data_IF_731031077708
#
_entry.id   IF_731031077708
#
_cell.length_a   1.000
_cell.length_b   1.000
_cell.length_c   1.000
_cell.angle_alpha   90.00
_cell.angle_beta   90.00
_cell.angle_gamma   90.00
#
_symmetry.space_group_name_H-M   'P 1'
#
loop_
_entity.id
_entity.type
_entity.pdbx_description
1 polymer ?
#
# COMPACT_ATOMS: atom_id res chain seq x y z
N UNK A 1 3.89 10.56 12.39
CA UNK A 1 2.20 9.29 12.66
C UNK A 1 2.23 9.02 11.07
N UNK A 2 1.66 7.97 11.27
CA UNK A 2 1.87 6.96 9.57
C UNK A 2 1.26 7.63 8.56
N UNK A 3 1.33 8.17 7.86
CA UNK A 3 0.62 8.42 6.44
C UNK A 3 -0.11 7.76 5.44
N UNK A 4 -1.25 7.77 5.71
CA UNK A 4 -2.08 7.12 4.69
C UNK A 4 -1.89 6.97 3.25
N UNK A 5 -1.17 6.30 2.53
CA UNK A 5 -1.27 6.35 0.82
C UNK A 5 -1.87 5.49 -0.01
N UNK A 6 -2.56 4.54 -0.05
CA UNK A 6 -3.49 3.68 -0.31
C UNK A 6 -4.76 3.54 0.25
N UNK A 7 -5.69 3.49 0.54
CA UNK A 7 -6.95 3.82 0.56
C UNK A 7 -7.63 2.50 -0.02
N UNK A 8 -9.28 1.37 0.48
CA UNK A 8 -10.16 0.58 -0.35
C UNK A 8 -9.26 -0.36 -1.42
N UNK A 9 -7.79 -0.79 -1.34
CA UNK A 9 -7.14 -1.30 -2.29
C UNK A 9 -6.65 -0.94 -3.41
N UNK A 10 -7.07 0.21 -4.02
CA UNK A 10 -6.65 0.70 -4.95
C UNK A 10 -6.94 2.46 -5.02
N UNK A 11 -7.61 3.10 -4.45
CA UNK A 11 -7.58 4.29 -4.61
C UNK A 11 -6.71 5.41 -3.83
N UNK A 12 -5.55 6.15 -4.67
CA UNK A 12 -4.33 6.90 -3.98
C UNK A 12 -4.82 7.99 -3.20
N UNK A 13 -4.61 8.55 -2.02
CA UNK A 13 -5.28 9.79 -1.06
C UNK A 13 -4.36 10.76 -1.70
N UNK A 14 -5.25 11.88 -1.52
CA UNK A 14 -5.57 13.31 -2.13
C UNK A 14 -3.71 13.38 -2.02
N UNK A 15 -3.40 13.92 -2.60
CA UNK A 15 -1.65 14.43 -2.02
C UNK A 15 -0.52 14.09 -1.98
N UNK A 16 -1.19 12.28 -2.25
CA UNK A 16 -0.38 11.13 -2.46
C UNK A 16 1.03 11.67 -4.29
N UNK A 17 1.79 11.51 -4.16
CA UNK A 17 2.34 11.51 -5.37
C UNK A 17 1.46 10.25 -6.73
N UNK A 18 1.75 10.27 -7.68
CA UNK A 18 1.46 9.77 -8.89
C UNK A 18 2.10 8.45 -9.44
N UNK A 19 3.42 8.42 -8.52
CA UNK A 19 4.55 7.65 -8.71
C UNK A 19 3.92 6.18 -7.76
N UNK A 20 3.30 6.31 -6.82
CA UNK A 20 2.00 5.45 -5.87
C UNK A 20 0.88 4.62 -6.63
N UNK A 21 0.61 3.42 -6.12
CA UNK A 21 -0.40 2.81 -6.83
C UNK A 21 -1.00 1.55 -5.88
N UNK A 22 -1.92 1.61 -5.74
CA UNK A 22 -2.21 0.10 -5.32
C UNK A 22 -3.27 -0.71 -5.97
N UNK A 23 -3.70 -1.78 -6.55
CA UNK A 23 -4.26 -3.03 -7.39
C UNK A 23 -4.17 -4.43 -6.28
N UNK A 24 -6.02 -4.80 -6.21
CA UNK A 24 -6.17 -5.65 -5.27
C UNK A 24 -6.57 -6.62 -6.47
N UNK A 25 -7.21 -7.85 -6.16
CA UNK A 25 -7.59 -8.99 -6.45
C UNK A 25 -8.27 -10.16 -5.64
N UNK A 26 -9.40 -10.08 -5.35
CA UNK A 26 -10.06 -10.80 -4.17
C UNK A 26 -9.38 -10.16 -2.88
N UNK A 27 -8.34 -11.45 -1.96
CA UNK A 27 -7.38 -11.17 -0.93
C UNK A 27 -6.03 -10.31 -1.23
N UNK A 28 -5.84 -10.43 -2.91
CA UNK A 28 -4.00 -10.12 -2.63
C UNK A 28 -4.19 -8.70 -3.17
N UNK A 29 -3.13 -8.07 -2.41
CA UNK A 29 -3.32 -6.83 -2.40
C UNK A 29 -1.55 -6.64 -2.69
N UNK A 30 -1.49 -5.75 -3.96
CA UNK A 30 -0.06 -5.23 -4.23
C UNK A 30 -0.11 -3.41 -4.34
N UNK A 31 1.13 -3.56 -3.56
CA UNK A 31 1.52 -1.73 -3.51
C UNK A 31 2.69 -1.71 -4.26
N UNK A 32 2.89 -1.06 -5.79
CA UNK A 32 3.55 -0.46 -6.45
C UNK A 32 3.93 0.94 -6.59
N UNK A 33 5.23 1.06 -6.36
CA UNK A 33 5.69 2.52 -6.78
C UNK A 33 7.00 2.14 -7.66
N UNK A 34 7.11 3.73 -8.66
CA UNK A 34 8.23 3.30 -9.06
C UNK A 34 8.90 5.03 -9.14
N UNK A 35 10.44 4.66 -9.60
CA UNK A 35 11.09 6.12 -9.60
C UNK A 35 11.56 6.27 -7.70
N UNK A 36 11.86 5.50 -6.99
CA UNK A 36 12.32 5.54 -5.44
C UNK A 36 12.88 6.90 -5.42
N UNK A 37 12.52 7.41 -4.41
CA UNK A 37 13.59 9.05 -4.13
C UNK A 37 13.82 8.37 -2.49
N UNK A 38 14.78 9.60 -2.27
CA UNK A 38 15.41 9.44 -1.04
C UNK A 38 14.20 9.98 0.37
N UNK A 39 13.02 10.37 0.02
CA UNK A 39 12.16 11.12 0.75
C UNK A 39 10.96 9.51 0.86
N UNK A 40 11.39 8.88 -0.18
CA UNK A 40 10.62 7.16 0.00
C UNK A 40 11.29 6.01 1.16
N UNK A 41 12.00 6.78 2.06
CA UNK A 41 12.47 6.11 2.95
C UNK A 41 11.98 5.72 3.86
N UNK A 42 11.30 5.34 4.32
CA UNK A 42 10.25 4.37 5.69
C UNK A 42 10.06 2.89 5.83
N UNK A 43 9.14 3.01 6.21
CA UNK A 43 8.29 1.54 6.55
C UNK A 43 7.03 1.79 6.39
N UNK A 44 6.49 0.64 5.68
CA UNK A 44 5.20 0.59 4.77
C UNK A 44 4.28 -0.86 5.15
N UNK A 45 3.21 0.06 5.72
CA UNK A 45 2.37 -1.58 6.17
C UNK A 45 1.09 -1.48 5.84
N UNK A 46 0.60 -2.71 5.11
CA UNK A 46 -0.38 -2.89 4.60
C UNK A 46 -1.72 -2.83 5.75
N UNK A 47 -3.20 -2.34 5.64
CA UNK A 47 -3.90 -2.17 6.92
C UNK A 47 -5.20 -2.80 5.91
N UNK A 48 -6.08 -3.67 7.35
CA UNK A 48 -7.69 -4.16 6.74
C UNK A 48 -8.70 -3.42 7.63
N UNK A 49 -9.53 -3.17 6.99
CA UNK A 49 -10.83 -2.71 8.21
C UNK A 49 -12.14 -3.45 7.97
N UNK A 50 -12.25 -3.67 6.69
CA UNK A 50 -13.66 -4.30 5.94
C UNK A 50 -14.03 -5.92 6.60
N UNK A 51 -13.12 -6.96 6.88
CA UNK A 51 -13.38 -8.08 7.62
C UNK A 51 -13.05 -8.79 9.00
N UNK A 52 -13.40 -9.47 9.05
CA UNK A 52 -12.83 -10.73 9.99
C UNK A 52 -12.72 -11.72 10.08
N UNK A 53 -11.50 -13.01 9.86
CA UNK A 53 -10.43 -12.44 10.41
C UNK A 53 -9.15 -11.47 9.82
N UNK A 54 -8.77 -10.97 10.46
CA UNK A 54 -7.66 -10.23 9.71
C UNK A 54 -6.52 -10.60 8.56
N UNK A 55 -6.54 -10.68 8.01
CA UNK A 55 -5.83 -10.51 6.43
C UNK A 55 -4.14 -10.40 7.40
N UNK A 56 -3.60 -11.53 6.55
CA UNK A 56 -2.14 -11.91 6.74
C UNK A 56 -1.44 -10.70 6.35
N UNK A 57 -0.86 -9.82 6.64
CA UNK A 57 0.04 -8.98 5.87
C UNK A 57 1.09 -9.57 4.78
N UNK A 58 1.36 -10.26 4.09
CA UNK A 58 2.67 -10.92 3.42
C UNK A 58 3.42 -10.06 2.39
N UNK A 59 4.10 -8.92 2.75
CA UNK A 59 5.29 -8.07 2.12
C UNK A 59 5.73 -8.79 1.55
N UNK A 60 4.95 -9.61 0.40
CA UNK A 60 6.41 -9.93 -0.69
C UNK A 60 7.47 -9.14 -1.25
N UNK A 61 8.33 -8.34 -0.94
CA UNK A 61 9.33 -8.11 -1.80
C UNK A 61 10.20 -8.73 -2.91
N UNK A 62 9.42 -8.42 -4.19
CA UNK A 62 10.45 -8.89 -5.13
C UNK A 62 11.81 -7.73 -5.35
N UNK A 63 12.78 -8.55 -4.95
CA UNK A 63 14.21 -8.20 -4.76
C UNK A 63 14.23 -7.70 -6.36
#
# INVERSE_FOLDING_TARGET
APNLLIHTGNNRFTGVPDRFSGRYSGTDFTFTFGGVQADDEGEYYCGQQYSTPFTVIQCNTIG
#
